data_IF_401474861072
#
_entry.id   IF_401474861072
#
_cell.length_a   1.000
_cell.length_b   1.000
_cell.length_c   1.000
_cell.angle_alpha   90.00
_cell.angle_beta   90.00
_cell.angle_gamma   90.00
#
_symmetry.space_group_name_H-M   'P 1'
#
loop_
_entity.id
_entity.type
_entity.pdbx_description
1 polymer ?
#
# COMPACT_ATOMS: atom_id res chain seq x y z
N UNK A 1 -54.57 5.63 57.51
CA UNK A 1 -53.84 4.22 56.94
C UNK A 1 -52.45 5.09 56.66
N UNK A 2 -51.89 5.08 57.10
CA UNK A 2 -50.18 6.00 56.80
C UNK A 2 -49.48 4.71 56.22
N UNK A 3 -48.89 5.30 54.94
CA UNK A 3 -47.40 4.89 54.62
C UNK A 3 -46.55 4.99 54.83
N UNK A 4 -45.96 4.04 55.07
CA UNK A 4 -44.23 4.29 55.87
C UNK A 4 -43.36 4.77 54.18
N UNK A 5 -42.95 5.55 53.84
CA UNK A 5 -41.62 5.31 52.66
C UNK A 5 -40.90 5.23 53.40
N UNK A 6 -39.75 4.14 53.54
CA UNK A 6 -38.40 3.75 53.80
C UNK A 6 -37.43 4.71 53.36
N UNK A 7 -36.48 5.42 53.22
CA UNK A 7 -35.48 5.91 52.56
C UNK A 7 -34.50 5.11 52.84
N UNK A 8 -34.11 4.20 51.71
CA UNK A 8 -32.38 3.95 51.76
C UNK A 8 -31.42 5.13 51.39
N UNK A 9 -30.88 5.13 52.05
CA UNK A 9 -29.94 6.54 51.93
C UNK A 9 -28.43 5.38 51.57
N UNK A 10 -27.99 5.43 50.59
CA UNK A 10 -26.53 4.81 49.80
C UNK A 10 -25.82 5.59 50.32
N UNK A 11 -24.83 5.59 51.70
CA UNK A 11 -23.34 6.26 51.47
C UNK A 11 -22.53 5.45 50.30
N UNK A 12 -22.24 6.10 49.19
CA UNK A 12 -21.49 6.07 48.16
C UNK A 12 -20.23 5.99 48.95
N UNK A 13 -19.14 5.53 49.48
CA UNK A 13 -17.74 5.82 50.02
C UNK A 13 -16.70 6.03 48.55
N UNK A 14 -16.50 7.13 48.21
CA UNK A 14 -15.59 7.27 47.54
C UNK A 14 -14.02 7.10 47.93
N UNK A 15 -13.85 5.79 47.66
CA UNK A 15 -12.55 5.92 47.38
C UNK A 15 -11.11 6.58 46.72
N UNK A 16 -11.40 7.76 46.86
CA UNK A 16 -10.13 8.24 45.85
C UNK A 16 -8.59 7.87 45.84
N UNK A 17 -8.89 6.46 45.20
CA UNK A 17 -7.37 6.55 44.74
C UNK A 17 -6.44 7.06 44.48
N UNK A 18 -5.89 7.78 45.02
CA UNK A 18 -4.45 8.28 44.53
C UNK A 18 -3.69 7.52 43.85
N UNK A 19 -4.19 6.99 42.42
CA UNK A 19 -2.83 6.59 41.72
C UNK A 19 -2.18 7.77 41.67
N UNK A 20 -0.98 7.45 42.15
CA UNK A 20 -0.09 7.94 41.85
C UNK A 20 0.31 8.74 40.12
N UNK A 21 0.28 9.38 39.68
CA UNK A 21 0.76 9.67 37.83
C UNK A 21 2.66 9.61 38.04
N UNK A 22 2.63 7.70 37.66
CA UNK A 22 3.93 7.74 37.97
C UNK A 22 4.49 8.69 36.45
N UNK A 23 5.11 9.95 36.59
CA UNK A 23 5.36 10.92 35.41
C UNK A 23 5.60 9.65 33.93
N UNK A 24 5.04 9.42 33.07
CA UNK A 24 5.79 9.14 31.82
C UNK A 24 6.84 9.16 31.57
N UNK A 25 8.08 8.81 31.77
CA UNK A 25 9.53 8.97 31.42
C UNK A 25 9.02 9.30 29.68
N UNK A 26 9.08 11.01 29.20
CA UNK A 26 9.37 10.92 27.84
C UNK A 26 10.75 10.37 27.35
N UNK A 27 10.55 9.42 26.00
CA UNK A 27 11.81 8.99 25.50
C UNK A 27 12.84 10.09 25.50
N UNK A 28 13.77 10.12 25.13
CA UNK A 28 14.65 10.99 24.91
C UNK A 28 15.36 11.04 23.59
N UNK A 29 14.78 11.93 22.90
CA UNK A 29 15.01 11.70 21.24
C UNK A 29 16.30 12.87 20.93
N UNK A 30 16.87 13.77 21.75
CA UNK A 30 17.41 14.76 21.68
C UNK A 30 18.49 14.32 20.51
N UNK A 31 18.95 13.03 20.60
CA UNK A 31 20.39 12.69 19.50
C UNK A 31 19.71 12.24 18.18
N UNK A 32 18.38 12.44 18.26
CA UNK A 32 18.10 11.70 16.67
C UNK A 32 18.09 13.00 15.70
N UNK A 33 18.32 12.63 14.00
CA UNK A 33 17.61 13.65 13.71
C UNK A 33 16.82 14.39 13.55
N UNK A 34 16.44 15.78 12.92
CA UNK A 34 15.31 16.66 13.28
C UNK A 34 14.06 16.39 11.98
N UNK A 35 14.03 15.37 11.05
CA UNK A 35 13.63 14.63 10.10
C UNK A 35 14.09 13.36 9.25
N UNK A 36 13.32 12.85 8.93
CA UNK A 36 13.72 11.47 8.35
C UNK A 36 15.00 11.76 7.05
N UNK A 37 15.25 10.89 6.84
CA UNK A 37 16.42 11.48 5.69
C UNK A 37 17.36 12.41 5.77
N UNK A 38 17.50 13.29 7.32
CA UNK A 38 18.60 14.67 7.48
C UNK A 38 20.00 13.60 8.21
N UNK A 39 19.57 12.10 8.19
CA UNK A 39 20.74 11.39 9.24
C UNK A 39 20.36 10.20 9.25
N UNK A 40 20.82 9.26 10.03
CA UNK A 40 20.63 7.80 10.49
C UNK A 40 20.03 8.09 11.79
N UNK A 41 18.68 7.54 11.88
CA UNK A 41 17.74 7.06 12.73
C UNK A 41 18.26 5.95 13.60
N UNK A 42 18.38 5.96 15.09
CA UNK A 42 18.94 4.48 15.76
C UNK A 42 18.25 4.53 16.67
N UNK A 43 17.42 3.76 16.93
CA UNK A 43 16.72 3.48 18.28
C UNK A 43 17.27 2.66 19.08
N UNK A 44 17.00 3.20 20.58
CA UNK A 44 17.63 2.22 21.74
C UNK A 44 16.38 1.76 22.65
N UNK A 45 16.21 0.80 23.56
CA UNK A 45 15.53 0.13 24.57
C UNK A 45 15.06 1.28 25.43
N UNK A 46 15.83 2.52 25.27
CA UNK A 46 15.42 3.25 26.86
C UNK A 46 14.92 4.59 25.95
N UNK A 47 14.63 4.31 24.96
CA UNK A 47 13.62 5.09 24.49
C UNK A 47 11.85 4.83 24.48
N UNK A 48 12.10 3.39 24.47
CA UNK A 48 10.54 3.07 24.60
C UNK A 48 10.49 2.34 26.63
N UNK A 49 10.37 3.36 27.16
CA UNK A 49 10.83 3.19 29.01
C UNK A 49 9.05 2.58 29.14
N UNK A 50 8.08 2.70 28.69
CA UNK A 50 7.13 1.90 29.31
C UNK A 50 6.58 1.11 28.80
N UNK A 51 7.20 0.15 27.50
CA UNK A 51 7.36 -1.06 27.18
C UNK A 51 7.84 -1.86 28.08
N UNK A 52 7.55 -3.26 28.50
CA UNK A 52 7.90 -4.29 29.46
C UNK A 52 8.58 -4.99 28.37
N UNK A 53 10.06 -4.83 28.08
CA UNK A 53 10.64 -5.74 27.94
C UNK A 53 11.64 -6.60 28.66
N UNK A 54 10.92 -7.22 29.72
CA UNK A 54 11.75 -8.13 30.85
C UNK A 54 11.60 -9.65 30.48
N UNK A 55 10.81 -9.88 29.22
CA UNK A 55 10.34 -10.70 28.99
C UNK A 55 10.55 -11.08 27.24
N UNK A 56 10.90 -12.20 26.97
CA UNK A 56 10.75 -12.38 25.43
C UNK A 56 9.58 -12.22 24.75
N UNK A 57 9.36 -11.58 23.27
CA UNK A 57 7.94 -11.76 22.66
C UNK A 57 8.12 -11.79 21.60
N UNK A 58 7.69 -12.63 21.29
CA UNK A 58 7.76 -12.96 19.42
C UNK A 58 5.82 -12.05 19.06
N UNK A 59 6.26 -11.02 18.07
CA UNK A 59 5.24 -10.26 17.07
C UNK A 59 4.86 -10.95 15.97
N UNK A 60 3.78 -11.38 15.90
CA UNK A 60 3.31 -12.25 14.69
C UNK A 60 3.04 -10.76 14.05
N UNK A 61 3.64 -11.31 12.61
CA UNK A 61 3.34 -10.07 11.46
C UNK A 61 2.30 -10.48 10.01
N UNK A 62 1.34 -10.48 9.81
CA UNK A 62 1.11 -10.39 8.73
C UNK A 62 0.77 -9.35 7.21
N UNK A 63 1.43 -9.80 6.43
CA UNK A 63 1.73 -9.01 4.97
C UNK A 63 1.00 -9.32 3.98
N UNK A 64 0.57 -8.94 3.40
CA UNK A 64 0.25 -9.21 1.69
C UNK A 64 1.26 -9.22 0.58
N UNK A 65 1.42 -9.99 -0.11
CA UNK A 65 2.02 -10.06 -1.28
C UNK A 65 2.59 -11.62 -1.25
N UNK A 66 3.50 -12.02 -2.31
CA UNK A 66 4.13 -13.36 -2.30
C UNK A 66 5.57 -13.37 -1.45
N UNK A 67 5.85 -14.69 -0.44
CA UNK A 67 6.85 -14.42 0.28
C UNK A 67 8.25 -14.30 -0.41
N UNK A 68 9.18 -13.34 -0.38
CA UNK A 68 10.60 -13.59 -0.80
C UNK A 68 11.08 -14.28 -1.27
N UNK A 69 11.73 -14.33 -2.23
CA UNK A 69 12.65 -15.78 -2.07
C UNK A 69 13.95 -15.69 -0.62
N UNK A 70 14.29 -14.77 -0.19
CA UNK A 70 15.41 -14.29 0.26
C UNK A 70 14.67 -13.54 2.17
N UNK A 71 13.49 -13.99 2.43
CA UNK A 71 12.54 -13.59 3.44
C UNK A 71 13.37 -14.17 4.19
N UNK A 72 13.71 -15.60 5.03
CA UNK A 72 14.26 -16.11 5.44
C UNK A 72 15.42 -14.94 6.06
N UNK A 73 16.42 -14.87 5.14
CA UNK A 73 17.91 -14.46 5.60
C UNK A 73 17.60 -12.59 6.47
N UNK A 74 16.61 -12.11 5.80
CA UNK A 74 16.27 -10.78 5.84
C UNK A 74 15.76 -10.46 7.54
N UNK A 75 14.61 -11.96 7.68
CA UNK A 75 13.80 -12.22 8.79
C UNK A 75 15.14 -12.37 9.94
N UNK A 76 15.62 -13.30 10.15
CA UNK A 76 17.03 -13.46 10.55
C UNK A 76 17.70 -12.17 10.62
N UNK A 77 18.40 -11.13 9.82
CA UNK A 77 18.60 -10.05 10.32
C UNK A 77 18.00 -9.10 11.18
N UNK A 78 16.61 -8.64 10.91
CA UNK A 78 15.66 -8.03 11.92
C UNK A 78 15.40 -8.86 13.15
N UNK A 79 15.31 -9.92 13.39
CA UNK A 79 15.58 -10.39 14.35
C UNK A 79 17.06 -10.52 15.27
N UNK A 80 18.11 -10.42 15.15
CA UNK A 80 19.41 -9.98 15.24
C UNK A 80 19.40 -8.55 16.31
N UNK A 81 19.03 -7.67 15.33
CA UNK A 81 18.55 -6.08 15.44
C UNK A 81 17.79 -5.75 16.56
N UNK A 82 16.69 -6.66 16.60
CA UNK A 82 15.47 -7.02 17.39
C UNK A 82 15.94 -7.33 18.90
N UNK A 83 17.04 -8.24 19.02
CA UNK A 83 17.72 -8.82 20.51
C UNK A 83 17.88 -8.14 21.59
N UNK A 84 18.41 -7.02 21.28
CA UNK A 84 18.35 -5.56 22.34
C UNK A 84 16.97 -5.27 23.34
N UNK A 85 15.71 -5.37 22.32
CA UNK A 85 14.64 -5.64 22.81
C UNK A 85 14.07 -6.13 23.65
N UNK A 86 14.69 -7.47 23.42
CA UNK A 86 14.16 -8.59 23.95
C UNK A 86 12.88 -9.01 23.11
N UNK A 87 12.82 -8.72 21.86
CA UNK A 87 11.65 -9.14 21.01
C UNK A 87 11.97 -9.72 19.56
N UNK A 88 11.20 -10.56 19.04
CA UNK A 88 11.40 -10.76 17.95
C UNK A 88 10.32 -11.15 16.87
N UNK A 89 10.23 -10.70 15.33
CA UNK A 89 8.93 -10.69 14.72
C UNK A 89 9.00 -12.35 13.87
N UNK A 90 7.72 -12.98 13.92
CA UNK A 90 7.14 -13.78 12.78
C UNK A 90 6.29 -13.67 11.76
N UNK A 91 6.81 -13.27 10.63
CA UNK A 91 5.80 -13.05 9.87
C UNK A 91 5.36 -14.23 8.65
N UNK A 92 4.24 -13.65 8.69
CA UNK A 92 2.81 -14.79 7.53
C UNK A 92 2.47 -13.69 5.96
N UNK A 93 2.57 -14.28 5.15
CA UNK A 93 2.62 -13.61 3.47
C UNK A 93 1.03 -13.95 3.33
N UNK A 94 0.19 -13.53 3.15
CA UNK A 94 -0.94 -13.65 1.93
C UNK A 94 -0.76 -13.16 1.06
N UNK A 95 -0.30 -14.37 0.10
CA UNK A 95 -0.52 -14.28 -1.43
C UNK A 95 -1.18 -13.61 -2.15
N UNK A 96 -0.73 -12.47 -3.55
CA UNK A 96 -1.90 -12.06 -3.95
C UNK A 96 -3.18 -12.86 -4.01
N UNK A 97 -3.29 -13.80 -4.66
CA UNK A 97 -4.01 -14.96 -4.81
C UNK A 97 -5.45 -15.45 -3.78
N UNK A 98 -4.90 -15.46 -2.77
CA UNK A 98 -4.86 -16.03 -1.12
C UNK A 98 -5.77 -14.78 -0.24
N UNK A 99 -4.79 -13.20 -0.13
CA UNK A 99 -5.51 -12.29 1.10
C UNK A 99 -7.13 -12.13 1.10
N UNK A 100 -8.03 -12.30 -0.44
CA UNK A 100 -9.43 -11.87 -0.41
C UNK A 100 -9.74 -13.16 0.44
N UNK A 101 -9.54 -13.97 0.47
CA UNK A 101 -9.97 -15.40 1.18
C UNK A 101 -9.74 -15.66 2.76
N UNK A 102 -9.03 -15.05 3.04
CA UNK A 102 -7.94 -15.61 3.84
C UNK A 102 -7.68 -14.50 5.35
N UNK A 103 -7.42 -13.19 5.01
CA UNK A 103 -7.88 -11.75 5.48
C UNK A 103 -8.85 -11.71 6.98
N UNK A 104 -9.80 -11.99 6.47
CA UNK A 104 -11.23 -11.97 7.29
C UNK A 104 -11.08 -13.26 8.59
N UNK A 105 -10.71 -14.15 7.83
CA UNK A 105 -10.53 -15.53 8.51
C UNK A 105 -9.75 -15.40 9.22
N UNK A 106 -8.74 -14.66 8.97
CA UNK A 106 -7.35 -14.72 10.27
C UNK A 106 -7.39 -13.69 11.06
N UNK A 107 -8.18 -12.43 11.18
CA UNK A 107 -8.84 -11.84 11.82
C UNK A 107 -9.96 -12.15 12.92
N UNK A 108 -10.61 -13.33 12.27
CA UNK A 108 -11.67 -14.15 13.07
C UNK A 108 -11.28 -15.41 13.38
N UNK A 109 -10.36 -15.83 13.27
CA UNK A 109 -9.95 -17.08 13.90
C UNK A 109 -9.50 -17.24 15.33
N UNK A 110 -8.77 -16.51 15.80
CA UNK A 110 -8.46 -16.82 17.19
C UNK A 110 -7.06 -17.27 17.01
N UNK A 111 -6.54 -17.00 16.06
CA UNK A 111 -4.88 -17.07 15.95
C UNK A 111 -4.08 -15.86 16.26
N UNK A 112 -3.09 -15.76 17.21
CA UNK A 112 -2.56 -14.18 17.78
C UNK A 112 -1.98 -13.65 16.10
N UNK A 113 -2.34 -12.25 16.23
CA UNK A 113 -2.27 -12.06 15.38
C UNK A 113 -1.75 -10.71 15.89
N UNK A 114 -0.75 -9.85 16.23
CA UNK A 114 -0.52 -8.87 16.58
C UNK A 114 -0.46 -7.72 15.38
N UNK A 115 0.40 -7.82 14.53
CA UNK A 115 0.70 -6.27 13.34
C UNK A 115 -0.11 -6.77 12.11
N UNK A 116 -1.13 -6.63 11.43
CA UNK A 116 -1.45 -6.86 9.64
C UNK A 116 -1.68 -5.75 9.09
N UNK A 117 -1.17 -5.96 7.79
CA UNK A 117 -1.63 -5.13 6.71
C UNK A 117 -2.99 -4.45 6.58
N UNK A 118 -3.32 -3.27 6.14
CA UNK A 118 -4.58 -2.96 5.68
C UNK A 118 -4.81 -1.77 4.97
N UNK A 119 -5.36 -1.21 3.71
CA UNK A 119 -5.51 -0.09 3.47
C UNK A 119 -7.11 -0.11 2.94
N UNK A 120 -7.63 1.05 2.57
CA UNK A 120 -8.94 1.05 1.88
C UNK A 120 -9.18 0.18 1.01
N UNK A 121 -8.19 -0.42 -0.40
CA UNK A 121 -8.70 -1.63 -1.00
C UNK A 121 -8.70 -2.97 -0.31
N UNK A 122 -8.40 -3.00 0.63
CA UNK A 122 -7.93 -4.47 1.85
C UNK A 122 -8.48 -4.11 3.17
N UNK A 123 -9.67 -4.46 3.16
CA UNK A 123 -10.75 -4.46 4.20
C UNK A 123 -10.91 -3.82 5.59
N UNK A 124 -9.92 -2.57 5.57
CA UNK A 124 -9.59 -1.73 6.58
C UNK A 124 -10.61 -1.79 7.05
N UNK A 125 -11.72 -0.50 5.93
CA UNK A 125 -13.21 -0.31 6.60
C UNK A 125 -13.90 -1.16 7.10
N UNK A 126 -14.41 -2.44 6.68
CA UNK A 126 -14.94 -3.36 6.97
C UNK A 126 -14.46 -4.07 8.10
N UNK A 127 -13.53 -4.42 8.73
CA UNK A 127 -12.62 -4.40 9.58
C UNK A 127 -12.69 -3.93 11.02
N UNK A 128 -12.28 -2.69 10.87
CA UNK A 128 -12.44 -1.68 11.05
C UNK A 128 -13.94 -1.86 12.00
N UNK A 129 -15.20 -1.66 11.16
CA UNK A 129 -16.33 -1.98 11.79
C UNK A 129 -16.93 -2.78 12.32
N UNK A 130 -16.23 -4.15 12.11
CA UNK A 130 -16.30 -5.10 13.38
C UNK A 130 -15.14 -5.39 14.49
N UNK A 131 -14.74 -3.90 14.94
CA UNK A 131 -13.87 -3.68 15.77
C UNK A 131 -12.26 -4.54 15.69
N UNK A 132 -11.86 -4.98 14.62
CA UNK A 132 -10.93 -5.72 14.46
C UNK A 132 -9.29 -5.15 14.84
N UNK A 133 -9.44 -4.02 14.95
CA UNK A 133 -8.04 -3.38 15.26
C UNK A 133 -8.06 -2.40 16.60
N UNK A 134 -6.59 -2.32 16.74
CA UNK A 134 -6.95 -1.71 18.11
C UNK A 134 -6.82 -0.12 18.39
N UNK A 135 -7.04 0.65 19.13
CA UNK A 135 -7.64 1.80 19.41
C UNK A 135 -6.14 2.51 19.29
N UNK A 136 -5.18 3.24 18.04
CA UNK A 136 -4.14 3.91 18.80
C UNK A 136 -4.16 5.40 19.08
N UNK A 137 -4.82 5.86 20.00
CA UNK A 137 -5.00 6.93 21.16
C UNK A 137 -4.13 7.54 20.81
N UNK A 138 -3.63 9.55 20.24
CA UNK A 138 -2.81 9.75 20.45
C UNK A 138 -1.64 9.33 22.23
N UNK A 139 -2.16 9.45 23.17
CA UNK A 139 -1.27 8.98 24.17
C UNK A 139 -0.84 7.74 24.08
N UNK A 140 -1.38 6.82 23.21
CA UNK A 140 -0.71 5.52 22.94
C UNK A 140 0.05 5.44 22.12
N UNK A 141 0.07 6.12 21.39
CA UNK A 141 1.09 6.63 19.96
C UNK A 141 1.91 7.66 20.85
N UNK A 142 1.95 8.56 21.69
CA UNK A 142 3.04 9.09 22.57
C UNK A 142 3.80 8.21 23.23
N UNK A 143 3.09 7.11 24.02
CA UNK A 143 3.70 6.04 24.65
C UNK A 143 4.65 5.18 24.46
N UNK A 144 4.42 4.53 23.15
CA UNK A 144 4.80 3.37 23.01
C UNK A 144 5.42 3.21 21.06
N UNK A 145 4.74 4.57 20.57
CA UNK A 145 5.47 4.55 19.33
C UNK A 145 6.23 6.21 19.02
N UNK A 146 6.88 6.79 19.89
CA UNK A 146 7.88 7.43 19.89
C UNK A 146 8.60 8.31 18.90
N UNK A 147 9.11 7.60 17.50
CA UNK A 147 9.31 7.85 16.93
C UNK A 147 8.13 8.42 15.64
N UNK A 148 7.17 7.30 15.72
CA UNK A 148 6.11 8.06 14.86
C UNK A 148 5.36 9.03 15.14
N UNK A 149 5.32 9.67 16.80
CA UNK A 149 4.69 10.64 17.36
C UNK A 149 5.75 12.22 17.02
N UNK A 150 7.34 11.85 16.63
CA UNK A 150 8.15 12.89 16.34
C UNK A 150 8.22 12.80 14.80
N UNK A 151 7.62 12.14 14.16
CA UNK A 151 8.21 11.76 12.61
C UNK A 151 6.70 11.52 11.51
N UNK A 152 6.43 10.82 12.15
CA UNK A 152 4.98 10.76 10.87
C UNK A 152 3.91 11.94 10.71
N UNK A 153 3.97 12.53 9.54
CA UNK A 153 3.21 13.66 8.82
C UNK A 153 1.59 13.46 9.49
N UNK A 154 1.34 14.90 10.17
CA UNK A 154 0.61 14.41 11.28
C UNK A 154 -1.27 14.64 10.62
N UNK A 155 -0.93 15.27 9.24
CA UNK A 155 -2.34 14.97 8.19
C UNK A 155 -2.44 13.47 8.04
N UNK A 156 -1.13 12.28 8.14
CA UNK A 156 -1.87 11.09 7.60
C UNK A 156 -2.60 10.28 8.83
N UNK A 157 -2.06 10.70 9.71
CA UNK A 157 -3.46 10.20 11.05
C UNK A 157 -4.92 10.30 10.78
N UNK A 158 -5.41 11.14 9.86
CA UNK A 158 -6.39 11.57 9.75
C UNK A 158 -7.61 11.01 8.59
N UNK A 159 -6.94 10.06 7.78
CA UNK A 159 -6.77 9.12 7.07
C UNK A 159 -7.25 8.05 7.39
N UNK A 160 -6.42 7.69 8.52
CA UNK A 160 -6.63 6.56 9.39
C UNK A 160 -7.42 6.11 10.67
N UNK A 161 -7.84 7.29 10.77
CA UNK A 161 -9.13 7.93 11.83
C UNK A 161 -10.44 7.80 11.54
N UNK A 162 -11.12 6.71 12.21
CA UNK A 162 -12.21 6.29 11.54
C UNK A 162 -13.32 6.42 13.15
N UNK A 163 -15.19 7.06 12.56
CA UNK A 163 -15.71 7.46 14.23
C UNK A 163 -14.99 7.97 15.43
N UNK A 164 -13.14 8.39 15.34
CA UNK A 164 -12.87 9.10 16.54
C UNK A 164 -12.00 8.42 16.61
N UNK A 165 -11.14 7.04 16.31
CA UNK A 165 -10.16 5.93 16.84
C UNK A 165 -9.44 5.97 15.60
N UNK A 166 -7.89 6.29 15.93
CA UNK A 166 -6.83 5.95 15.02
C UNK A 166 -6.67 4.37 14.73
N UNK A 167 -6.56 3.29 14.30
CA UNK A 167 -7.33 2.18 13.19
C UNK A 167 -5.44 1.64 12.90
N UNK A 168 -4.70 2.27 12.42
CA UNK A 168 -3.90 2.05 11.77
C UNK A 168 -2.51 2.92 11.75
N UNK A 169 -1.02 2.69 11.63
CA UNK A 169 -0.19 3.49 11.21
C UNK A 169 -0.15 3.97 9.45
N UNK A 170 -0.41 5.15 9.09
CA UNK A 170 -0.61 5.08 7.76
C UNK A 170 1.05 5.61 7.00
N UNK A 171 1.05 5.51 5.81
CA UNK A 171 2.51 5.78 5.16
C UNK A 171 2.53 7.32 5.64
N UNK A 172 4.27 7.29 5.46
CA UNK A 172 4.34 9.01 5.62
C UNK A 172 4.59 9.91 4.63
N UNK A 173 4.52 9.66 3.57
CA UNK A 173 4.75 10.25 2.33
C UNK A 173 3.46 9.90 1.27
N UNK A 174 2.53 10.85 0.94
CA UNK A 174 1.59 10.90 -0.12
C UNK A 174 2.45 10.15 -1.58
N UNK A 175 2.20 9.01 -2.55
CA UNK A 175 2.60 9.33 -3.49
C UNK A 175 2.39 9.63 -4.40
N UNK A 176 2.59 10.15 -6.05
CA UNK A 176 1.87 10.13 -6.80
C UNK A 176 1.25 9.35 -7.67
N UNK A 177 0.23 9.04 -7.61
CA UNK A 177 -0.83 7.59 -8.44
C UNK A 177 -0.88 7.96 -9.81
N UNK A 178 -0.22 8.10 -11.01
CA UNK A 178 -0.33 7.79 -12.21
C UNK A 178 -0.44 6.80 -13.05
N UNK A 179 -0.75 6.56 -14.13
CA UNK A 179 -0.64 4.99 -14.82
C UNK A 179 -0.36 5.33 -15.88
N UNK A 180 0.70 4.19 -15.94
CA UNK A 180 1.59 4.39 -17.19
C UNK A 180 1.14 2.85 -18.11
N UNK A 181 1.27 3.09 -19.18
CA UNK A 181 1.22 1.75 -20.35
C UNK A 181 2.66 1.50 -20.77
N UNK A 182 2.55 0.37 -20.27
CA UNK A 182 3.54 -0.73 -20.93
C UNK A 182 3.35 -1.65 -21.97
N UNK A 183 4.41 -1.66 -23.06
CA UNK A 183 4.01 -2.20 -24.13
C UNK A 183 5.14 -2.74 -24.77
N UNK A 184 5.19 -4.09 -25.43
CA UNK A 184 5.66 -4.81 -26.76
C UNK A 184 6.91 -3.85 -27.39
N UNK A 185 7.86 -3.31 -27.13
CA UNK A 185 8.58 -2.88 -28.28
C UNK A 185 9.06 -3.91 -29.54
N UNK A 186 9.45 -5.36 -29.17
CA UNK A 186 9.67 -5.99 -30.84
C UNK A 186 8.21 -5.89 -31.38
N UNK A 187 6.83 -5.70 -30.43
CA UNK A 187 5.63 -5.17 -31.68
C UNK A 187 5.59 -4.14 -32.28
N UNK A 188 5.56 -3.11 -31.34
CA UNK A 188 5.90 -1.43 -31.93
C UNK A 188 6.77 -1.50 -33.14
N UNK A 189 7.56 -1.91 -33.36
CA UNK A 189 8.72 -2.56 -34.16
C UNK A 189 8.44 -3.06 -35.23
N UNK A 190 7.81 -4.06 -34.82
CA UNK A 190 7.45 -5.28 -36.24
C UNK A 190 6.10 -4.48 -37.16
N UNK A 191 5.42 -3.38 -36.27
CA UNK A 191 4.54 -2.58 -36.97
C UNK A 191 4.32 -1.14 -37.51
N UNK A 192 5.93 -1.11 -37.43
CA UNK A 192 6.28 0.59 -37.78
C UNK A 192 5.69 1.40 -36.82
N UNK A 193 5.86 0.97 -35.82
CA UNK A 193 5.10 2.28 -34.62
C UNK A 193 6.52 2.59 -33.66
N UNK A 194 6.94 3.86 -33.54
CA UNK A 194 7.84 4.54 -32.82
C UNK A 194 7.52 5.48 -31.52
N UNK A 195 6.45 5.83 -31.27
CA UNK A 195 6.33 6.01 -29.97
C UNK A 195 4.59 6.40 -29.90
N UNK A 196 4.32 5.88 -28.30
CA UNK A 196 3.05 6.36 -28.13
C UNK A 196 2.67 7.86 -27.64
N UNK A 197 1.97 8.91 -27.70
CA UNK A 197 1.81 10.37 -27.00
C UNK A 197 0.80 10.42 -26.39
N UNK A 198 -0.21 9.42 -26.75
CA UNK A 198 -1.64 9.87 -26.25
C UNK A 198 -2.68 8.36 -26.42
N UNK A 199 -4.06 8.74 -26.05
CA UNK A 199 -4.50 7.38 -25.87
C UNK A 199 -4.88 7.15 -27.40
N UNK A 200 -4.62 7.90 -28.38
CA UNK A 200 -5.50 7.57 -30.08
C UNK A 200 -4.52 6.29 -30.75
N UNK A 201 -2.93 6.81 -30.10
CA UNK A 201 -2.12 6.14 -30.57
C UNK A 201 -1.97 4.64 -29.40
N UNK A 202 -2.16 4.76 -28.08
CA UNK A 202 -2.37 3.24 -27.57
C UNK A 202 -3.37 2.36 -27.98
N UNK A 203 -4.40 2.95 -28.60
CA UNK A 203 -5.52 2.46 -29.11
C UNK A 203 -5.31 1.93 -30.21
N UNK A 204 -4.59 2.53 -31.67
CA UNK A 204 -4.03 2.15 -32.43
C UNK A 204 -3.07 1.21 -32.41
N UNK A 205 -2.30 1.03 -31.05
CA UNK A 205 -1.11 -0.21 -31.26
C UNK A 205 -2.14 -1.67 -30.48
N UNK A 206 -3.17 -1.28 -29.87
CA UNK A 206 -4.07 -2.32 -29.45
C UNK A 206 -4.65 -2.58 -30.37
N UNK A 207 -5.27 -1.77 -31.04
CA UNK A 207 -6.10 -2.51 -32.65
C UNK A 207 -5.19 -2.93 -33.41
N UNK A 208 -4.12 -2.71 -33.59
CA UNK A 208 -2.74 -3.19 -34.76
C UNK A 208 -2.51 -4.86 -34.42
N UNK A 209 -2.27 -4.70 -32.72
CA UNK A 209 -2.23 -6.51 -32.12
C UNK A 209 -3.15 -7.38 -32.18
N UNK A 210 -4.26 -7.01 -31.87
CA UNK A 210 -5.78 -7.26 -32.36
C UNK A 210 -5.74 -7.76 -33.69
N UNK A 211 -5.56 -6.64 -34.55
CA UNK A 211 -5.96 -7.98 -36.15
C UNK A 211 -4.63 -8.38 -36.61
N UNK A 212 -3.27 -8.03 -36.53
CA UNK A 212 -2.36 -8.85 -36.96
C UNK A 212 -1.42 -9.76 -35.85
N UNK A 213 -1.06 -9.35 -34.86
CA UNK A 213 -0.66 -10.39 -34.23
C UNK A 213 -1.44 -11.54 -33.30
N UNK A 214 -2.49 -10.67 -33.01
CA UNK A 214 -3.40 -12.21 -32.07
C UNK A 214 -3.81 -13.25 -32.87
N UNK A 215 -4.10 -13.25 -34.14
CA UNK A 215 -4.26 -14.56 -35.06
C UNK A 215 -3.62 -15.74 -35.05
N UNK A 216 -2.62 -14.53 -35.09
CA UNK A 216 -1.14 -15.87 -35.53
C UNK A 216 -0.42 -16.07 -34.55
N UNK A 217 -0.02 -15.82 -33.11
CA UNK A 217 0.45 -16.01 -32.23
C UNK A 217 0.12 -16.53 -30.62
N UNK A 218 -1.65 -16.07 -30.98
CA UNK A 218 -2.48 -15.95 -29.95
C UNK A 218 -2.29 -14.35 -28.60
N UNK A 219 -1.04 -14.16 -28.87
CA UNK A 219 -0.98 -12.99 -28.00
C UNK A 219 -2.25 -11.80 -27.74
N UNK A 220 -3.03 -11.43 -27.24
CA UNK A 220 -3.74 -10.24 -26.90
C UNK A 220 -3.23 -8.89 -26.91
N UNK A 221 -3.93 -8.09 -26.97
CA UNK A 221 -3.08 -6.64 -26.70
C UNK A 221 -3.09 -6.40 -25.76
N UNK A 222 -4.55 -6.69 -24.81
CA UNK A 222 -4.10 -6.36 -23.76
C UNK A 222 -4.73 -7.84 -22.82
N UNK A 223 -4.06 -8.54 -21.64
CA UNK A 223 -4.38 -9.75 -21.52
C UNK A 223 -4.87 -9.47 -20.01
N UNK A 224 -6.46 -8.99 -20.18
CA UNK A 224 -7.07 -8.51 -19.31
C UNK A 224 -7.72 -9.48 -18.30
N UNK A 225 -7.71 -9.26 -16.95
CA UNK A 225 -8.11 -10.12 -15.72
C UNK A 225 -9.78 -9.14 -15.85
N UNK A 226 -10.88 -9.92 -14.79
CA UNK A 226 -12.06 -9.38 -15.07
C UNK A 226 -12.46 -8.42 -14.60
N UNK A 227 -11.92 -7.56 -13.87
CA UNK A 227 -11.93 -6.54 -13.16
C UNK A 227 -10.71 -4.85 -13.65
N UNK A 228 -10.00 -5.33 -14.27
CA UNK A 228 -8.64 -4.14 -14.57
C UNK A 228 -9.90 -2.83 -14.99
N UNK A 229 -9.56 -1.98 -14.63
CA UNK A 229 -10.07 -0.39 -14.56
C UNK A 229 -9.14 0.79 -14.87
N UNK A 230 -7.92 -0.27 -15.13
CA UNK A 230 -6.83 1.13 -15.75
C UNK A 230 -7.16 1.95 -16.72
N UNK A 231 -7.46 1.22 -17.50
CA UNK A 231 -7.61 2.26 -19.11
C UNK A 231 -8.28 3.03 -18.91
N UNK A 232 -9.31 3.49 -17.69
CA UNK A 232 -10.69 4.40 -17.81
C UNK A 232 -9.24 5.46 -17.11
N UNK A 233 -8.30 5.74 -16.25
CA UNK A 233 -7.18 6.28 -15.72
C UNK A 233 -6.61 6.72 -16.48
N UNK A 234 -5.71 5.89 -17.49
CA UNK A 234 -4.68 6.27 -18.62
C UNK A 234 -5.52 7.19 -19.45
N UNK A 235 -6.51 6.81 -19.72
CA UNK A 235 -7.83 7.93 -20.83
C UNK A 235 -8.02 9.07 -20.19
N UNK A 236 -8.86 9.08 -18.80
CA UNK A 236 -8.38 10.57 -18.21
C UNK A 236 -7.61 11.29 -18.01
N UNK A 237 -6.39 10.62 -17.56
CA UNK A 237 -5.21 11.44 -17.28
C UNK A 237 -4.98 12.44 -18.17
N UNK A 238 -5.15 12.27 -19.67
CA UNK A 238 -4.97 13.03 -20.82
C UNK A 238 -5.73 14.30 -21.11
N UNK A 239 -6.98 14.35 -20.47
CA UNK A 239 -7.60 15.47 -20.08
C UNK A 239 -7.26 16.36 -19.16
N UNK A 240 -6.21 16.44 -18.01
CA UNK A 240 -5.53 16.73 -17.22
C UNK A 240 -6.45 17.74 -16.42
N UNK A 241 -7.76 18.11 -16.29
CA UNK A 241 -8.35 19.00 -15.78
C UNK A 241 -9.85 17.61 -14.73
N UNK A 242 -9.79 16.66 -15.14
CA UNK A 242 -10.55 15.77 -14.04
C UNK A 242 -9.95 15.03 -13.34
N UNK A 243 -9.91 15.23 -12.33
CA UNK A 243 -9.09 14.42 -10.98
C UNK A 243 -10.25 13.32 -10.72
N UNK A 244 -9.68 12.35 -10.48
CA UNK A 244 -10.96 11.45 -9.09
C UNK A 244 -10.98 11.74 -8.00
N UNK A 245 -11.76 11.54 -7.75
CA UNK A 245 -12.24 12.36 -5.78
C UNK A 245 -11.42 11.36 -4.92
N UNK A 246 -11.30 10.22 -5.12
CA UNK A 246 -10.25 9.41 -4.59
C UNK A 246 -9.54 8.05 -5.51
N UNK A 247 -8.24 7.68 -5.09
CA UNK A 247 -7.80 6.65 -6.12
C UNK A 247 -8.52 5.29 -5.85
N UNK A 248 -9.20 4.55 -4.93
CA UNK A 248 -9.87 3.94 -4.61
C UNK A 248 -11.73 4.13 -5.19
N UNK A 249 -11.96 5.43 -5.45
CA UNK A 249 -13.51 5.51 -5.91
C UNK A 249 -12.93 6.78 -7.11
N UNK A 250 -12.75 6.31 -8.44
CA UNK A 250 -12.94 6.56 -9.64
C UNK A 250 -13.68 7.12 -10.05
N UNK A 251 -15.00 6.39 -9.76
CA UNK A 251 -16.59 6.64 -9.99
C UNK A 251 -16.78 8.05 -10.06
N UNK A 252 -16.50 8.78 -8.80
CA UNK A 252 -16.49 10.01 -8.69
C UNK A 252 -15.22 11.06 -9.13
N UNK A 253 -15.16 11.97 -9.97
CA UNK A 253 -14.54 13.12 -10.70
C UNK A 253 -15.23 14.29 -10.37
N UNK A 254 -13.78 14.99 -10.43
CA UNK A 254 -14.54 16.46 -10.38
C UNK A 254 -13.36 17.40 -11.11
N UNK A 255 -13.46 18.71 -11.78
CA UNK A 255 -12.49 19.52 -11.83
C UNK A 255 -11.38 20.01 -11.62
N UNK A 256 -10.49 19.63 -11.79
CA UNK A 256 -9.42 19.95 -10.62
C UNK A 256 -9.20 21.79 -11.12
N UNK A 257 -9.01 22.69 -9.95
CA UNK A 257 -8.35 24.06 -10.15
C UNK A 257 -7.25 24.27 -8.87
N UNK A 258 -6.49 24.74 -9.64
CA UNK A 258 -5.05 25.11 -8.17
C UNK A 258 -5.56 25.68 -7.25
N UNK A 259 -5.50 25.06 -6.08
CA UNK A 259 -5.08 26.21 -5.03
C UNK A 259 -6.82 26.16 -4.61
N UNK A 260 -7.88 25.42 -5.05
CA UNK A 260 -9.30 25.41 -4.68
C UNK A 260 -9.51 24.03 -4.33
N UNK A 261 -10.34 23.53 -3.47
CA UNK A 261 -11.12 21.68 -3.34
C UNK A 261 -12.12 21.84 -3.47
N UNK A 262 -12.18 20.45 -4.30
CA UNK A 262 -13.66 20.79 -4.81
C UNK A 262 -14.95 21.05 -4.01
N UNK A 263 -16.36 21.27 -3.99
CA UNK A 263 -17.46 21.45 -3.56
C UNK A 263 -18.12 20.16 -3.72
N UNK A 264 -19.39 20.04 -2.91
CA UNK A 264 -19.92 18.51 -3.05
C UNK A 264 -20.65 18.41 -4.57
N UNK A 265 -21.17 20.48 -5.23
CA UNK A 265 -22.02 20.60 -6.25
C UNK A 265 -20.60 20.68 -7.81
N UNK A 266 -19.28 20.34 -7.50
CA UNK A 266 -18.66 19.93 -8.22
C UNK A 266 -18.52 18.92 -8.56
N UNK A 267 -18.67 17.84 -7.64
CA UNK A 267 -18.38 16.47 -7.97
C UNK A 267 -19.33 15.31 -9.03
N UNK A 268 -19.04 14.90 -9.54
CA UNK A 268 -19.96 14.23 -10.69
C UNK A 268 -19.90 12.88 -10.65
N UNK A 269 -20.36 11.90 -10.76
CA UNK A 269 -20.37 10.28 -11.04
C UNK A 269 -19.54 10.52 -12.56
N UNK A 270 -19.15 9.77 -12.68
CA UNK A 270 -18.49 9.36 -13.67
C UNK A 270 -19.43 8.94 -15.17
N UNK A 271 -20.27 8.86 -14.81
CA UNK A 271 -21.07 8.73 -16.39
C UNK A 271 -21.71 9.59 -16.61
N UNK A 272 -22.16 10.88 -15.90
CA UNK A 272 -22.37 12.20 -16.39
C UNK A 272 -21.31 12.68 -17.40
N UNK A 273 -20.02 12.45 -17.29
CA UNK A 273 -19.16 12.85 -18.17
C UNK A 273 -19.21 12.34 -19.33
N UNK A 274 -18.93 13.46 -19.99
CA UNK A 274 -19.13 13.47 -21.87
C UNK A 274 -17.46 12.41 -22.12
N UNK A 275 -16.52 12.82 -21.82
CA UNK A 275 -15.11 11.96 -21.70
C UNK A 275 -15.76 10.66 -22.07
N UNK A 276 -16.34 10.28 -20.64
CA UNK A 276 -16.84 8.47 -20.37
C UNK A 276 -17.22 7.86 -21.21
N UNK A 277 -18.44 8.69 -21.82
CA UNK A 277 -18.71 7.87 -22.74
C UNK A 277 -17.76 7.57 -24.39
N UNK A 278 -16.88 8.69 -24.76
CA UNK A 278 -15.94 8.36 -25.73
C UNK A 278 -15.05 7.04 -25.38
N UNK A 279 -14.93 7.02 -24.31
CA UNK A 279 -14.05 6.14 -23.38
C UNK A 279 -14.76 4.87 -23.82
N UNK A 280 -16.10 4.43 -23.43
CA UNK A 280 -16.99 3.08 -23.63
C UNK A 280 -17.06 3.30 -25.21
N UNK A 281 -17.36 4.24 -25.68
CA UNK A 281 -17.52 3.18 -26.97
C UNK A 281 -15.76 2.56 -27.77
N UNK A 282 -14.57 3.70 -27.39
CA UNK A 282 -13.61 3.48 -27.62
C UNK A 282 -13.15 1.68 -27.04
N UNK A 283 -13.55 1.55 -25.61
CA UNK A 283 -13.43 0.24 -24.94
C UNK A 283 -14.62 -0.30 -26.12
N UNK A 284 -15.75 -0.46 -26.22
CA UNK A 284 -16.46 -1.33 -27.18
C UNK A 284 -15.85 -1.60 -28.77
N UNK A 285 -15.34 -0.43 -29.50
CA UNK A 285 -14.38 -1.31 -30.46
C UNK A 285 -13.05 -2.27 -30.51
N UNK A 286 -12.52 -1.61 -29.07
CA UNK A 286 -10.85 -2.69 -29.00
C UNK A 286 -11.89 -3.75 -28.62
N UNK A 287 -12.65 -3.84 -28.09
CA UNK A 287 -13.43 -5.43 -27.19
C UNK A 287 -14.18 -5.82 -28.89
N UNK A 288 -14.43 -5.61 -29.65
CA UNK A 288 -15.47 -5.80 -31.22
C UNK A 288 -14.43 -6.44 -31.94
N UNK A 289 -12.82 -5.32 -31.66
CA UNK A 289 -11.48 -5.89 -32.41
C UNK A 289 -10.89 -7.06 -31.97
N UNK A 290 -11.42 -7.13 -30.79
CA UNK A 290 -10.58 -8.75 -30.03
C UNK A 290 -9.44 -8.30 -29.15
N UNK A 291 -9.53 -7.19 -28.88
CA UNK A 291 -8.28 -6.32 -28.06
C UNK A 291 -7.71 -7.97 -26.78
N UNK A 292 -8.95 -8.13 -25.97
CA UNK A 292 -8.46 -9.04 -24.81
C UNK A 292 -9.68 -10.47 -25.39
N UNK A 293 -9.38 -11.40 -24.14
CA UNK A 293 -10.12 -12.06 -24.40
C UNK A 293 -11.62 -12.35 -23.83
N UNK A 294 -12.53 -12.71 -24.80
CA UNK A 294 -13.98 -12.60 -24.55
C UNK A 294 -14.52 -13.58 -22.83
N UNK A 295 -13.50 -14.38 -22.59
CA UNK A 295 -13.51 -14.82 -21.34
C UNK A 295 -12.76 -13.87 -20.05
N UNK A 296 -12.18 -12.87 -20.21
CA UNK A 296 -11.65 -12.00 -19.21
C UNK A 296 -12.56 -11.79 -18.10
N UNK A 297 -13.66 -11.50 -18.18
CA UNK A 297 -14.53 -11.31 -16.85
C UNK A 297 -14.53 -12.56 -16.09
N UNK A 298 -13.80 -13.62 -16.48
CA UNK A 298 -13.92 -14.91 -15.96
C UNK A 298 -12.16 -15.41 -15.73
N UNK A 299 -11.13 -14.26 -16.16
CA UNK A 299 -9.67 -15.33 -16.23
C UNK A 299 -9.24 -14.57 -15.12
N UNK A 300 -8.35 -15.93 -14.25
CA UNK A 300 -7.71 -16.12 -13.38
C UNK A 300 -6.22 -15.03 -13.09
N UNK A 301 -5.55 -15.40 -14.45
CA UNK A 301 -4.65 -15.21 -14.58
C UNK A 301 -4.61 -13.35 -14.27
N UNK A 302 -3.97 -12.69 -13.65
CA UNK A 302 -3.68 -11.18 -13.60
C UNK A 302 -3.08 -10.76 -14.90
N UNK A 303 -3.26 -9.61 -15.39
CA UNK A 303 -3.01 -8.98 -16.76
C UNK A 303 -1.53 -8.85 -16.35
N UNK A 304 -0.70 -8.01 -15.20
CA UNK A 304 0.51 -8.32 -14.97
C UNK A 304 1.34 -9.40 -15.53
N UNK A 305 0.64 -10.85 -13.87
CA UNK A 305 1.27 -12.28 -14.94
C UNK A 305 1.57 -12.23 -16.33
N UNK A 306 0.10 -12.03 -16.60
CA UNK A 306 0.23 -12.14 -18.07
C UNK A 306 1.16 -11.72 -19.26
N UNK A 307 1.33 -10.20 -18.99
CA UNK A 307 2.30 -9.37 -19.23
C UNK A 307 3.57 -9.71 -19.02
N UNK A 308 3.83 -9.80 -17.84
CA UNK A 308 5.46 -10.51 -17.28
C UNK A 308 5.75 -12.20 -18.21
N UNK A 309 4.89 -12.70 -18.23
CA UNK A 309 5.01 -13.78 -18.95
C UNK A 309 4.84 -13.73 -20.68
N UNK A 310 4.84 -12.56 -21.52
CA UNK A 310 4.61 -12.46 -22.69
C UNK A 310 3.26 -13.26 -23.32
N UNK A 311 1.98 -13.18 -22.74
CA UNK A 311 0.76 -13.28 -22.97
C UNK A 311 0.17 -12.34 -23.38
N UNK A 312 0.39 -11.21 -22.85
CA UNK A 312 0.09 -9.96 -22.87
C UNK A 312 0.85 -8.76 -23.84
N UNK A 313 0.33 -8.09 -24.62
CA UNK A 313 1.00 -7.04 -25.55
C UNK A 313 1.28 -5.90 -24.80
N UNK A 314 0.11 -5.19 -23.75
CA UNK A 314 0.47 -4.35 -23.56
C UNK A 314 -0.49 -4.28 -21.64
N UNK A 315 0.30 -3.51 -20.80
CA UNK A 315 -0.50 -3.46 -19.32
C UNK A 315 -0.58 -2.05 -19.38
N UNK A 316 -1.75 -1.43 -18.28
CA UNK A 316 -1.67 -0.64 -17.78
C UNK A 316 -2.16 -0.75 -16.19
N UNK A 317 -0.83 0.22 -15.81
CA UNK A 317 -0.45 0.09 -14.17
C UNK A 317 -0.08 0.99 -13.58
N UNK A 318 0.12 1.54 -12.19
CA UNK A 318 1.14 2.21 -11.77
C UNK A 318 2.93 1.87 -11.57
N UNK A 319 3.04 2.72 -10.99
CA UNK A 319 4.78 1.95 -11.23
C UNK A 319 5.34 0.75 -11.60
N UNK A 320 4.19 -0.45 -10.81
CA UNK A 320 4.94 -1.84 -10.54
C UNK A 320 5.13 -2.38 -12.04
N UNK A 321 4.80 -1.42 -13.51
CA UNK A 321 4.42 -2.04 -14.64
C UNK A 321 6.48 -2.15 -15.28
N UNK A 322 7.23 -1.36 -14.22
CA UNK A 322 8.73 -1.19 -14.77
C UNK A 322 9.09 -3.25 -14.18
N UNK A 323 8.34 -3.38 -12.94
CA UNK A 323 8.71 -4.64 -12.49
C UNK A 323 8.18 -5.89 -13.28
N UNK A 324 6.98 -5.84 -13.97
CA UNK A 324 6.53 -6.72 -15.02
C UNK A 324 7.31 -6.37 -16.40
N UNK A 325 7.68 -5.47 -16.61
CA UNK A 325 8.70 -5.15 -17.77
C UNK A 325 9.76 -5.61 -17.49
N UNK A 326 10.33 -6.05 -16.94
CA UNK A 326 11.83 -6.73 -16.14
C UNK A 326 11.94 -7.85 -16.01
N UNK A 327 10.80 -8.77 -15.53
CA UNK A 327 9.76 -9.91 -16.15
C UNK A 327 10.08 -10.29 -17.51
N UNK A 328 9.22 -9.52 -17.99
CA UNK A 328 9.30 -9.85 -19.34
C UNK A 328 10.92 -9.95 -20.09
N UNK A 329 11.42 -9.07 -19.93
CA UNK A 329 13.25 -9.19 -20.48
C UNK A 329 13.74 -9.74 -20.21
N UNK A 330 14.23 -10.42 -18.79
CA UNK A 330 14.14 -11.59 -18.25
C UNK A 330 14.06 -13.21 -18.62
N UNK A 331 12.78 -13.37 -18.94
CA UNK A 331 12.14 -14.54 -19.31
C UNK A 331 12.45 -14.92 -21.02
N UNK A 332 12.34 -13.57 -21.28
CA UNK A 332 12.34 -14.12 -23.09
C UNK A 332 13.07 -13.44 -23.51
N UNK A 333 13.92 -12.23 -23.09
CA UNK A 333 14.94 -11.06 -23.61
C UNK A 333 13.85 -10.62 -25.00
N UNK A 334 12.74 -9.96 -24.35
CA UNK A 334 12.08 -8.92 -25.33
C UNK A 334 12.07 -7.86 -24.53
N UNK A 335 12.82 -6.94 -24.99
CA UNK A 335 12.40 -5.39 -24.95
C UNK A 335 10.78 -4.72 -24.63
N UNK A 336 10.46 -4.00 -23.49
CA UNK A 336 9.28 -2.91 -23.08
C UNK A 336 9.44 -1.81 -22.95
N UNK A 337 8.57 -1.31 -23.52
CA UNK A 337 8.62 0.63 -23.41
C UNK A 337 7.55 0.55 -22.48
N UNK A 338 7.65 1.64 -21.79
CA UNK A 338 6.91 2.45 -20.79
C UNK A 338 6.44 3.71 -21.28
N UNK A 339 5.28 4.32 -21.39
CA UNK A 339 4.81 5.82 -21.68
C UNK A 339 3.66 6.16 -20.74
N UNK A 340 4.29 7.24 -20.00
CA UNK A 340 3.30 8.51 -19.50
C UNK A 340 2.52 9.09 -20.28
N UNK A 341 1.33 8.76 -20.86
CA UNK A 341 0.64 9.74 -21.26
C UNK A 341 -0.77 10.68 -21.09
N UNK A 342 0.15 10.90 -19.85
CA UNK A 342 -0.29 11.91 -19.00
C UNK A 342 -0.20 13.35 -19.19
N UNK A 343 -1.37 14.16 -19.31
CA UNK A 343 -0.69 15.78 -20.41
C UNK A 343 -0.43 16.62 -18.89
N UNK A 344 0.60 17.86 -19.04
CA UNK A 344 1.01 18.44 -17.80
C UNK A 344 1.38 17.70 -16.31
N UNK A 345 1.51 16.27 -16.44
CA UNK A 345 2.13 15.85 -15.25
C UNK A 345 0.96 16.03 -14.23
N UNK A 346 -0.36 16.37 -14.48
CA UNK A 346 -1.53 16.23 -13.46
C UNK A 346 -1.77 15.17 -13.08
N UNK A 347 -1.52 14.68 -11.70
CA UNK A 347 -2.01 13.24 -10.86
C UNK A 347 -2.37 13.04 -10.42
N UNK A 348 -3.33 12.47 -9.21
CA UNK A 348 -3.77 12.08 -8.02
C UNK A 348 -2.41 12.16 -7.25
N UNK A 349 -2.55 12.54 -5.99
CA UNK A 349 -1.77 11.76 -4.91
C UNK A 349 -2.36 10.71 -4.47
N UNK A 350 -1.68 9.58 -4.56
CA UNK A 350 -2.15 8.39 -3.42
C UNK A 350 -2.86 8.99 -1.68
N UNK A 351 -3.43 8.77 -1.21
CA UNK A 351 -3.76 8.56 0.13
C UNK A 351 -2.57 8.16 1.03
N UNK A 352 -2.07 9.03 1.92
CA UNK A 352 -1.28 8.19 2.95
C UNK A 352 -1.89 6.66 3.62
N UNK A 353 -3.41 6.43 3.55
CA UNK A 353 -3.85 5.50 4.23
C UNK A 353 -3.79 4.38 3.11
N UNK A 354 -3.32 4.43 1.79
CA UNK A 354 -3.19 3.46 1.07
C UNK A 354 -2.39 2.32 0.86
N UNK A 355 -1.67 2.68 1.72
CA UNK A 355 -0.79 0.65 2.80
C UNK A 355 0.02 1.69 4.09
N UNK A 356 -1.27 0.39 4.82
CA UNK A 356 -1.25 1.23 6.37
C UNK A 356 -0.61 -0.57 6.95
N UNK A 357 0.25 -0.14 8.44
CA UNK A 357 -0.13 -1.27 9.28
C UNK A 357 -0.97 -1.19 10.53
N UNK A 358 -1.78 -2.16 10.77
CA UNK A 358 -2.91 -2.11 12.15
C UNK A 358 -2.41 -3.28 13.11
N UNK A 359 -2.49 -2.66 14.27
CA UNK A 359 -2.43 -3.02 15.14
C UNK A 359 -3.75 -4.17 15.73
N UNK A 360 -3.82 -5.69 15.70
CA UNK A 360 -5.48 -5.84 16.05
C UNK A 360 -5.70 -5.94 17.05
N UNK A 361 -6.98 -5.78 17.51
CA UNK A 361 -7.70 -5.69 18.65
C UNK A 361 -7.85 -7.30 19.17
N UNK A 362 -7.28 -8.42 18.88
CA UNK A 362 -6.93 -9.57 19.62
C UNK A 362 -5.08 -9.72 19.93
N UNK A 363 -4.19 -8.86 19.74
CA UNK A 363 -3.08 -8.72 20.32
C UNK A 363 -2.90 -9.05 21.46
N UNK A 364 -2.07 -9.90 22.46
CA UNK A 364 -1.29 -10.27 23.79
C UNK A 364 -0.85 -9.01 24.22
N UNK A 365 0.03 -8.32 23.07
CA UNK A 365 0.75 -7.36 23.93
C UNK A 365 1.36 -6.31 22.93
N UNK A 366 -0.18 -5.47 22.58
CA UNK A 366 -0.30 -4.25 21.48
C UNK A 366 1.17 -3.37 21.67
N UNK A 367 1.34 -3.07 23.15
CA UNK A 367 2.49 -2.17 23.43
C UNK A 367 3.45 -2.31 22.65
N UNK A 368 3.97 -3.87 22.96
CA UNK A 368 5.18 -4.18 21.88
C UNK A 368 5.16 -4.58 20.26
N UNK A 369 3.69 -4.70 19.97
CA UNK A 369 3.32 -4.62 18.86
C UNK A 369 3.73 -3.40 18.00
N UNK A 370 3.28 -1.99 19.03
CA UNK A 370 3.54 -0.90 18.31
C UNK A 370 4.84 -0.08 18.36
N UNK A 371 5.62 -0.87 19.41
CA UNK A 371 7.10 -0.50 19.29
C UNK A 371 7.95 -1.25 18.35
N UNK A 372 7.95 -2.34 17.80
CA UNK A 372 7.82 -2.83 16.87
C UNK A 372 7.54 -2.41 15.56
N UNK A 373 6.26 -2.17 15.02
CA UNK A 373 5.97 -1.34 13.83
C UNK A 373 6.66 0.04 14.42
N UNK A 374 6.63 1.04 15.06
CA UNK A 374 7.58 2.34 15.18
C UNK A 374 8.66 2.37 14.55
N UNK A 375 9.84 1.07 15.08
CA UNK A 375 11.07 0.39 15.09
C UNK A 375 11.56 0.18 13.54
N UNK A 376 10.42 -0.07 12.77
CA UNK A 376 10.38 -0.85 11.54
C UNK A 376 10.01 0.13 10.38
N UNK A 377 9.50 1.12 11.02
CA UNK A 377 9.27 2.22 10.19
C UNK A 377 10.28 3.51 10.19
N UNK A 378 10.94 3.55 11.92
CA UNK A 378 11.38 4.79 11.24
C UNK A 378 13.21 4.39 12.07
N UNK A 379 13.70 3.32 12.37
CA UNK A 379 15.07 3.00 12.49
C UNK A 379 15.50 2.47 11.33
N UNK A 380 16.39 3.54 10.93
CA UNK A 380 16.90 3.08 9.60
C UNK A 380 17.45 2.07 8.95
N UNK A 381 18.39 1.31 9.73
CA UNK A 381 18.36 -0.22 9.34
C UNK A 381 17.70 -0.66 9.72
N UNK A 382 16.46 -0.79 10.21
CA UNK A 382 15.34 -1.56 10.34
C UNK A 382 14.41 -1.81 9.06
N UNK A 383 14.35 -0.60 8.62
CA UNK A 383 13.68 0.16 7.90
C UNK A 383 13.84 -0.45 6.09
N UNK A 384 15.43 -0.05 6.15
CA UNK A 384 16.02 -0.64 4.96
C UNK A 384 16.05 -2.26 4.72
N UNK A 385 16.27 -2.76 6.10
CA UNK A 385 16.09 -4.31 6.07
C UNK A 385 14.85 -4.86 5.59
N UNK A 386 13.48 -4.10 5.86
CA UNK A 386 12.54 -4.66 5.49
C UNK A 386 11.65 -3.73 4.17
N UNK A 387 12.72 -3.01 3.46
CA UNK A 387 12.17 -2.28 2.28
C UNK A 387 12.88 -3.07 1.12
N UNK A 388 14.30 -3.60 1.42
CA UNK A 388 15.82 -3.42 0.70
C UNK A 388 16.39 -4.21 0.70
N UNK A 389 16.16 -5.10 1.77
CA UNK A 389 16.95 -6.55 2.02
C UNK A 389 18.30 -6.00 3.00
N UNK A 390 18.81 -6.96 3.07
CA UNK A 390 20.56 -7.10 3.50
C UNK A 390 21.58 -6.24 2.37
N UNK A 391 22.23 -5.46 3.37
CA UNK A 391 23.15 -4.32 2.33
C UNK A 391 24.08 -5.27 2.41
N UNK A 392 24.83 -5.54 1.20
CA UNK A 392 26.05 -6.34 0.27
C UNK A 392 25.61 -7.39 0.47
N UNK A 393 24.31 -8.26 -0.19
CA UNK A 393 23.71 -8.98 -0.59
C UNK A 393 22.39 -8.47 -1.53
N UNK A 394 21.55 -7.61 -1.53
CA UNK A 394 20.79 -7.39 -2.03
C UNK A 394 20.34 -6.40 -2.67
N UNK A 395 21.54 -4.97 -2.13
CA UNK A 395 21.73 -4.10 -2.89
C UNK A 395 22.87 -3.50 -1.95
N UNK A 396 24.16 -2.27 -2.26
CA UNK A 396 24.95 -1.16 -1.44
C UNK A 396 24.43 0.18 -1.90
N UNK A 397 25.17 0.98 -0.72
CA UNK A 397 24.81 2.17 -0.48
C UNK A 397 26.34 2.48 -0.01
N UNK A 398 27.02 3.51 -1.17
CA UNK A 398 28.19 3.80 -0.89
C UNK A 398 28.37 5.24 -0.39
N UNK A 399 29.81 5.14 0.35
CA UNK A 399 30.35 6.62 1.31
C UNK A 399 29.07 7.81 0.70
N UNK A 400 28.77 8.24 -0.46
CA UNK A 400 28.41 9.77 -1.00
C UNK A 400 26.80 9.43 -0.64
N UNK A 401 26.11 7.80 -0.27
CA UNK A 401 24.95 7.58 -0.34
C UNK A 401 23.90 7.24 -1.52
N UNK A 402 24.55 6.86 -2.83
CA UNK A 402 23.93 6.08 -3.85
C UNK A 402 23.73 4.90 -3.87
N UNK A 403 22.18 4.19 -3.95
CA UNK A 403 21.90 3.24 -3.86
C UNK A 403 22.49 2.67 -5.41
N UNK A 404 22.53 1.19 -5.20
CA UNK A 404 22.79 0.32 -6.02
C UNK A 404 22.36 -1.21 -5.67
N UNK A 405 21.66 -1.98 -6.95
CA UNK A 405 21.11 -2.41 -7.02
C UNK A 405 21.99 -4.00 -7.21
N UNK A 406 21.91 -5.51 -6.01
CA UNK A 406 23.31 -5.82 -6.24
C UNK A 406 22.52 -7.16 -6.82
N UNK A 407 23.14 -8.51 -7.73
CA UNK A 407 22.91 -9.49 -8.30
C UNK A 407 21.61 -10.26 -7.55
N UNK A 408 21.45 -9.96 -6.48
CA UNK A 408 20.52 -10.64 -5.54
C UNK A 408 19.43 -10.18 -5.33
N UNK A 409 19.57 -8.72 -5.82
CA UNK A 409 17.89 -7.98 -5.79
C UNK A 409 17.05 -8.27 -5.94
N UNK A 410 16.52 -8.93 -6.80
CA UNK A 410 15.81 -9.91 -7.04
C UNK A 410 15.27 -10.91 -6.52
N UNK A 411 15.73 -11.55 -5.66
CA UNK A 411 15.00 -12.28 -4.45
C UNK A 411 14.76 -11.60 -3.15
N UNK A 412 14.83 -10.69 -3.39
CA UNK A 412 14.09 -9.48 -2.29
C UNK A 412 13.82 -8.39 -2.80
N UNK A 413 12.31 -8.84 -3.90
CA UNK A 413 11.80 -7.61 -4.15
C UNK A 413 10.54 -6.62 -2.95
N UNK A 414 10.89 -5.67 -2.80
CA UNK A 414 10.35 -4.93 -1.83
C UNK A 414 8.89 -4.81 -1.80
N UNK A 415 8.19 -5.14 -0.69
CA UNK A 415 6.80 -5.40 0.25
C UNK A 415 6.37 -3.98 -0.40
#
# INVERSE_FOLDING_TARGET
MKRNAVSLTMAAAMLTGMLGSVPAFAADLSNLPDKVGEGTITATPDMYPDTDLSKSYTVNMYLIGDTPNDWDMVEEKINEYLEPFNTQIETTFMSWSDYNTMYTLVLAGGEQVDLIFTAPWCYMYTEAAKGSFYDLSEDFINTYMPLAAKYQAKESWDETTLAGKTIAVPSNVAQPQGKIVAVRQDLMEKYGMTELKNWDDYKQYMLTVAEKETPESGIYALAASGDNNELWDVYRQQTNTMLALDSNYMDFIYEYKEGELPKAEDIKFVYEYEPFRQYAYDMKEMADAGCWSRSALTNTVTDDDAFGALQGASIAWNASVFTYMEQAEKAEGVECMAYDLTTDNLVNAEAYSNNDMAITAGSENPERAAMVLDLLKFDTTLNRLLLLGVEGVHYDIDDEGNYTELDKSSDYSAL
#
